data_IF_417627327573
#
_entry.id   IF_417627327573
#
_cell.length_a   1.000
_cell.length_b   1.000
_cell.length_c   1.000
_cell.angle_alpha   90.00
_cell.angle_beta   90.00
_cell.angle_gamma   90.00
#
_symmetry.space_group_name_H-M   'P 1'
#
loop_
_entity.id
_entity.type
_entity.pdbx_description
1 polymer ?
#
# COMPACT_ATOMS: atom_id res chain seq x y z
N UNK A 1 14.10 2.85 55.86
CA UNK A 1 15.47 2.71 55.13
C UNK A 1 16.69 3.18 55.17
N UNK A 2 17.27 2.82 55.94
CA UNK A 2 18.73 3.71 55.77
C UNK A 2 19.51 3.37 54.78
N UNK A 3 20.21 4.98 54.24
CA UNK A 3 20.27 4.74 52.71
C UNK A 3 19.33 4.70 51.36
N UNK A 4 18.08 5.12 51.74
CA UNK A 4 17.66 5.15 50.32
C UNK A 4 17.61 6.47 49.46
N UNK A 5 18.63 7.39 49.75
CA UNK A 5 19.15 9.05 49.42
C UNK A 5 19.82 8.69 48.52
N UNK A 6 20.72 7.05 48.91
CA UNK A 6 21.95 7.29 47.80
C UNK A 6 21.59 5.56 46.84
N UNK A 7 20.23 5.58 46.69
CA UNK A 7 19.89 4.43 46.30
C UNK A 7 19.61 4.67 44.74
N UNK A 8 19.13 3.66 43.64
CA UNK A 8 18.20 4.21 42.27
C UNK A 8 16.96 3.32 42.70
N UNK A 9 16.32 3.75 42.57
CA UNK A 9 14.84 2.99 42.96
C UNK A 9 14.43 2.42 41.51
N UNK A 10 14.15 1.45 41.12
CA UNK A 10 13.73 0.54 40.44
C UNK A 10 12.31 0.06 40.30
N UNK A 11 11.52 0.00 39.12
CA UNK A 11 10.10 -0.32 39.20
C UNK A 11 9.66 -1.37 38.33
N UNK A 12 9.72 -2.46 38.23
CA UNK A 12 9.10 -3.55 37.52
C UNK A 12 7.68 -3.98 38.04
N UNK A 13 7.09 -3.85 36.86
CA UNK A 13 5.82 -3.71 36.58
C UNK A 13 5.70 -4.89 35.64
N UNK A 14 4.03 -6.05 35.58
CA UNK A 14 3.65 -6.80 35.41
C UNK A 14 2.39 -6.44 34.45
N UNK A 15 1.61 -6.84 33.46
CA UNK A 15 0.61 -6.34 32.98
C UNK A 15 -0.76 -6.98 33.18
N UNK A 16 -0.60 -7.72 34.11
CA UNK A 16 -1.79 -8.44 34.19
C UNK A 16 -3.28 -7.96 34.27
N UNK A 17 -3.16 -6.45 34.60
CA UNK A 17 -4.21 -5.98 34.51
C UNK A 17 -4.32 -4.44 33.31
N UNK A 18 -3.02 -4.42 32.39
CA UNK A 18 -3.14 -3.91 31.47
C UNK A 18 -2.69 -2.54 32.02
N UNK A 19 -2.20 -2.34 32.95
CA UNK A 19 -1.62 -1.15 34.12
C UNK A 19 0.31 -1.02 33.77
N UNK A 20 0.50 -1.99 33.19
CA UNK A 20 2.06 -1.90 33.89
C UNK A 20 3.11 -0.36 33.38
N UNK A 21 2.93 -0.16 32.19
CA UNK A 21 2.89 1.07 31.36
C UNK A 21 2.94 2.23 32.63
N UNK A 22 1.35 2.44 32.48
CA UNK A 22 0.71 3.54 33.83
C UNK A 22 1.71 3.67 35.16
N UNK A 23 1.70 2.34 35.63
CA UNK A 23 2.50 2.47 37.21
C UNK A 23 3.84 2.46 36.88
N UNK A 24 4.06 2.33 35.88
CA UNK A 24 6.30 2.67 35.74
C UNK A 24 6.20 4.30 35.77
N UNK A 25 4.92 5.03 34.52
CA UNK A 25 5.05 6.06 34.64
C UNK A 25 4.65 6.98 35.74
N UNK A 26 4.06 6.58 36.56
CA UNK A 26 3.35 7.15 38.02
C UNK A 26 4.67 6.94 38.84
N UNK A 27 5.26 5.96 38.97
CA UNK A 27 6.33 5.57 39.98
C UNK A 27 7.71 6.48 39.79
N UNK A 28 7.94 6.82 37.75
CA UNK A 28 8.82 7.75 37.82
C UNK A 28 8.38 9.41 38.42
N UNK A 29 7.19 9.44 37.54
CA UNK A 29 6.95 10.55 38.64
C UNK A 29 6.71 10.68 40.22
N UNK A 30 6.83 9.92 40.75
CA UNK A 30 7.17 9.48 42.41
C UNK A 30 8.26 9.57 42.81
N UNK A 31 9.47 9.64 41.30
CA UNK A 31 10.71 9.80 41.91
C UNK A 31 11.87 8.61 41.07
N UNK A 32 11.08 7.56 41.22
CA UNK A 32 12.22 6.31 40.45
C UNK A 32 12.66 6.71 39.41
N UNK A 33 13.94 5.97 39.17
CA UNK A 33 14.68 6.51 37.99
C UNK A 33 15.45 5.27 37.22
N UNK A 34 14.30 3.88 37.53
CA UNK A 34 14.55 2.62 36.95
C UNK A 34 13.44 2.13 36.73
N UNK A 35 13.23 2.35 35.50
CA UNK A 35 12.05 1.00 34.89
C UNK A 35 12.48 -0.25 34.22
N UNK A 36 12.35 -1.20 34.96
CA UNK A 36 12.45 -2.58 34.45
C UNK A 36 11.01 -2.89 33.16
N UNK A 37 11.64 -3.71 32.23
CA UNK A 37 10.10 -4.19 31.38
C UNK A 37 11.30 -4.80 30.33
N UNK A 38 10.20 -4.61 28.95
CA UNK A 38 10.84 -5.58 27.81
C UNK A 38 9.96 -4.58 26.65
N UNK A 39 10.91 -5.08 25.41
CA UNK A 39 10.43 -4.64 24.22
C UNK A 39 9.13 -5.51 23.73
N UNK A 40 8.23 -4.61 23.24
CA UNK A 40 7.03 -5.26 22.71
C UNK A 40 6.19 -5.72 23.86
N UNK A 41 6.71 -5.27 25.74
CA UNK A 41 5.60 -5.76 26.43
C UNK A 41 5.97 -7.77 26.87
N UNK A 42 6.72 -8.07 26.46
CA UNK A 42 7.05 -9.48 26.12
C UNK A 42 7.55 -10.01 27.93
N UNK A 43 6.87 -10.86 28.39
CA UNK A 43 6.94 -11.89 29.77
C UNK A 43 6.24 -12.57 30.21
N UNK A 44 6.44 -13.23 31.21
CA UNK A 44 5.22 -14.60 31.61
C UNK A 44 3.50 -13.82 31.61
N UNK A 45 2.69 -14.54 31.69
CA UNK A 45 1.52 -14.27 31.48
C UNK A 45 0.89 -13.62 30.45
N UNK A 46 0.36 -11.78 31.43
CA UNK A 46 0.02 -11.07 30.61
C UNK A 46 1.61 -10.11 29.96
N UNK A 47 2.36 -10.34 30.79
CA UNK A 47 3.99 -9.36 30.42
C UNK A 47 4.42 -8.99 31.11
N UNK A 48 5.20 -7.82 30.68
CA UNK A 48 5.95 -6.92 31.33
C UNK A 48 5.38 -5.48 30.78
N UNK A 49 5.82 -4.37 31.76
CA UNK A 49 5.52 -3.50 31.53
C UNK A 49 6.47 -2.70 29.73
N UNK A 50 5.85 -2.80 29.10
CA UNK A 50 6.28 -2.08 27.20
C UNK A 50 6.92 -1.02 27.28
N UNK A 51 8.88 -1.40 26.91
CA UNK A 51 9.66 -0.28 27.42
C UNK A 51 9.64 0.78 26.07
N UNK A 52 8.85 0.28 24.66
CA UNK A 52 8.98 1.42 23.57
C UNK A 52 8.07 2.17 24.16
N UNK A 53 6.74 1.79 24.90
CA UNK A 53 5.80 3.01 25.24
C UNK A 53 5.96 3.84 26.67
N UNK A 54 6.74 3.38 27.58
CA UNK A 54 7.59 4.49 28.22
C UNK A 54 8.22 5.14 27.62
N UNK A 55 9.47 4.75 26.86
CA UNK A 55 10.53 5.42 26.37
C UNK A 55 9.71 6.71 25.86
N UNK A 56 9.13 6.59 24.57
CA UNK A 56 8.00 7.08 23.82
C UNK A 56 6.85 8.44 24.73
N UNK A 57 6.75 7.52 26.22
CA UNK A 57 5.88 8.64 26.72
C UNK A 57 6.71 9.89 27.13
N UNK A 58 7.99 8.85 27.82
CA UNK A 58 8.81 10.37 28.09
C UNK A 58 9.29 11.18 27.14
N UNK A 59 9.50 10.43 26.01
CA UNK A 59 9.94 11.52 25.23
C UNK A 59 9.06 12.74 24.21
N UNK A 60 7.31 12.17 24.38
CA UNK A 60 6.66 12.79 23.68
C UNK A 60 6.06 13.94 24.39
N UNK A 61 5.93 13.63 26.17
CA UNK A 61 5.62 14.39 27.53
C UNK A 61 6.68 15.18 28.10
N UNK A 62 8.26 15.38 27.30
CA UNK A 62 8.92 15.83 28.24
C UNK A 62 8.94 16.72 28.63
N UNK A 63 7.97 17.65 28.29
CA UNK A 63 7.70 19.00 28.75
C UNK A 63 6.91 19.04 30.28
N UNK A 64 5.98 18.01 30.20
CA UNK A 64 5.41 17.65 31.51
C UNK A 64 6.10 16.18 32.96
N UNK A 65 7.19 15.31 32.03
CA UNK A 65 7.62 14.21 32.72
C UNK A 65 8.99 14.62 33.01
N UNK A 66 9.67 15.88 32.19
CA UNK A 66 10.91 16.54 33.26
C UNK A 66 11.95 15.68 33.39
N UNK A 67 11.96 14.71 32.87
CA UNK A 67 12.93 13.42 32.85
C UNK A 67 13.56 13.40 31.55
N UNK A 68 14.44 12.66 30.97
CA UNK A 68 15.10 11.96 30.01
C UNK A 68 15.62 10.73 29.48
N UNK A 69 15.35 10.05 29.11
CA UNK A 69 16.62 8.67 28.40
C UNK A 69 17.46 9.55 27.77
N UNK A 70 18.59 7.91 27.46
CA UNK A 70 19.42 7.87 26.57
C UNK A 70 19.25 7.09 25.78
N UNK A 71 18.06 6.50 25.41
CA UNK A 71 17.54 6.18 24.71
C UNK A 71 17.39 6.46 22.56
N UNK A 72 18.30 5.94 22.28
CA UNK A 72 17.92 6.11 20.75
C UNK A 72 16.25 5.29 19.83
N UNK A 73 15.57 6.18 20.34
CA UNK A 73 13.98 6.21 19.87
C UNK A 73 14.15 5.51 18.34
N UNK A 74 14.61 5.92 17.52
CA UNK A 74 14.59 5.74 15.91
C UNK A 74 14.90 4.21 16.08
N UNK A 75 15.31 3.54 16.59
CA UNK A 75 15.65 2.03 16.63
C UNK A 75 14.71 1.24 16.90
N UNK A 76 13.57 1.83 17.23
CA UNK A 76 12.25 0.94 18.65
C UNK A 76 11.79 0.12 17.69
N UNK A 77 11.17 1.03 16.45
CA UNK A 77 10.56 -0.25 15.69
C UNK A 77 11.71 -1.20 14.70
N UNK A 78 12.54 -0.63 14.78
CA UNK A 78 13.78 -1.79 13.83
C UNK A 78 13.83 -3.25 15.34
N UNK A 79 13.70 -2.77 16.24
CA UNK A 79 14.30 -3.65 17.72
C UNK A 79 12.98 -4.05 17.51
N UNK A 80 11.26 -3.63 17.73
CA UNK A 80 10.76 -4.37 18.24
C UNK A 80 10.20 -5.45 17.10
N UNK A 81 10.48 -5.08 15.44
CA UNK A 81 10.33 -6.40 14.43
C UNK A 81 11.48 -7.22 14.98
N UNK A 82 12.63 -7.13 15.79
CA UNK A 82 13.56 -8.06 15.31
C UNK A 82 13.29 -9.24 16.67
N UNK A 83 13.06 -8.47 17.77
CA UNK A 83 12.29 -9.27 18.76
C UNK A 83 11.21 -10.28 18.49
N UNK A 84 10.39 -9.85 17.57
CA UNK A 84 8.97 -10.51 17.32
C UNK A 84 9.69 -11.61 16.49
N UNK A 85 10.47 -11.61 15.89
CA UNK A 85 11.12 -12.46 14.92
C UNK A 85 11.79 -13.69 15.85
N UNK A 86 12.45 -13.03 16.44
CA UNK A 86 13.49 -14.57 17.56
C UNK A 86 12.55 -14.88 18.73
N UNK A 87 11.70 -13.97 19.28
CA UNK A 87 10.59 -14.67 19.81
C UNK A 87 9.36 -15.41 19.60
N UNK A 88 9.47 -15.37 17.97
CA UNK A 88 8.41 -16.28 17.48
C UNK A 88 7.01 -15.41 17.61
N UNK A 89 6.90 -13.99 18.68
CA UNK A 89 5.60 -13.50 18.63
C UNK A 89 5.00 -12.46 17.95
N UNK A 90 4.21 -12.68 16.89
CA UNK A 90 3.42 -11.50 16.18
C UNK A 90 3.08 -10.36 17.80
N UNK A 91 3.36 -8.63 16.55
CA UNK A 91 3.07 -7.77 17.13
C UNK A 91 1.37 -7.33 16.86
N UNK A 92 1.16 -7.28 17.87
CA UNK A 92 -0.52 -7.10 17.23
C UNK A 92 -0.63 -5.54 16.06
N UNK A 93 -1.71 -5.14 15.63
CA UNK A 93 -1.74 -4.73 14.78
C UNK A 93 -2.26 -3.26 15.21
N UNK A 94 -3.06 -3.29 16.57
CA UNK A 94 -3.49 -2.47 16.97
C UNK A 94 -2.60 -2.25 18.53
N UNK A 95 -1.23 -2.81 18.78
CA UNK A 95 -0.13 -2.08 19.73
C UNK A 95 0.22 -1.25 19.40
N UNK A 96 0.44 -0.04 20.79
CA UNK A 96 0.76 1.30 20.77
C UNK A 96 2.33 1.25 20.74
N UNK A 97 2.75 2.51 19.64
CA UNK A 97 4.12 2.56 19.30
C UNK A 97 3.94 1.99 17.89
N UNK A 98 4.43 0.86 17.70
CA UNK A 98 4.87 -0.37 17.11
C UNK A 98 3.69 -1.13 16.93
N UNK A 99 2.78 -1.09 16.72
CA UNK A 99 1.77 -1.79 16.03
C UNK A 99 1.77 -1.28 14.50
N UNK A 100 1.19 -2.09 13.62
CA UNK A 100 1.16 -1.60 11.76
C UNK A 100 -0.03 -0.53 11.77
N UNK A 101 -0.79 -0.57 13.20
CA UNK A 101 -2.09 0.38 12.69
C UNK A 101 -1.56 1.38 13.55
N UNK A 102 -0.70 1.39 14.52
CA UNK A 102 -0.29 2.87 15.51
C UNK A 102 -0.57 4.10 14.67
N UNK A 103 -0.14 4.35 13.52
CA UNK A 103 -0.10 5.33 12.84
C UNK A 103 -0.72 5.37 11.37
N UNK A 104 -2.20 4.88 11.61
CA UNK A 104 -2.60 4.55 10.24
C UNK A 104 -3.94 5.20 10.63
N UNK A 105 -4.37 6.11 9.44
CA UNK A 105 -5.63 6.76 9.48
C UNK A 105 -6.68 6.06 8.25
N UNK A 106 -7.57 5.55 8.93
CA UNK A 106 -8.97 4.98 8.34
C UNK A 106 -9.63 5.53 7.90
N UNK A 107 -10.52 6.23 8.88
CA UNK A 107 -11.90 7.26 9.09
C UNK A 107 -11.44 8.28 7.77
N UNK A 108 -12.10 8.69 6.77
CA UNK A 108 -12.37 9.80 6.16
C UNK A 108 -12.20 11.29 6.50
N UNK A 109 -12.86 11.30 7.78
CA UNK A 109 -12.67 12.62 8.47
C UNK A 109 -11.13 12.74 9.12
N UNK A 110 -10.36 11.64 9.98
CA UNK A 110 -9.48 11.79 10.44
C UNK A 110 -8.15 11.82 9.34
N UNK A 111 -8.18 11.24 8.23
CA UNK A 111 -7.49 11.40 6.97
C UNK A 111 -7.69 13.01 6.17
N UNK A 112 -9.18 13.55 6.59
CA UNK A 112 -8.60 14.96 5.94
C UNK A 112 -7.92 15.58 6.86
N UNK A 113 -8.65 15.83 8.50
CA UNK A 113 -8.02 16.47 9.49
C UNK A 113 -6.29 16.03 9.05
N UNK A 114 -5.72 15.15 9.16
CA UNK A 114 -3.92 14.77 9.26
C UNK A 114 -3.81 15.78 7.97
N UNK A 115 -4.70 15.65 7.03
CA UNK A 115 -4.06 16.03 5.24
C UNK A 115 -4.43 18.13 5.70
N UNK A 116 -4.74 18.36 6.40
CA UNK A 116 -4.97 20.09 6.69
C UNK A 116 -4.11 20.22 8.39
N UNK A 117 -3.72 19.76 9.26
CA UNK A 117 -2.69 19.70 9.84
C UNK A 117 -2.92 18.16 10.85
N UNK A 118 -1.49 17.58 10.73
CA UNK A 118 -1.06 15.75 11.38
C UNK A 118 -1.45 16.41 13.01
N UNK A 119 -0.53 17.36 13.40
CA UNK A 119 -0.85 17.53 14.94
C UNK A 119 -1.77 17.36 15.38
N UNK A 120 -3.30 17.64 14.55
CA UNK A 120 -4.87 16.90 15.00
C UNK A 120 -4.60 15.71 15.66
N UNK A 121 -4.34 15.07 14.76
CA UNK A 121 -5.00 13.01 15.01
C UNK A 121 -3.44 12.41 15.21
N UNK A 122 -2.17 13.30 15.29
CA UNK A 122 -0.79 12.31 14.80
C UNK A 122 -0.10 13.25 16.51
N UNK A 123 -0.27 12.48 17.19
CA UNK A 123 0.05 12.71 18.84
C UNK A 123 2.19 12.93 18.60
N UNK A 124 2.36 11.72 17.57
CA UNK A 124 4.00 11.48 16.76
C UNK A 124 3.84 11.14 15.37
N UNK A 125 4.84 11.40 15.24
CA UNK A 125 5.39 10.70 13.64
C UNK A 125 5.80 9.39 13.61
N UNK A 126 5.64 8.64 12.66
CA UNK A 126 6.36 7.23 12.17
C UNK A 126 7.83 7.36 12.83
N UNK A 127 8.27 8.91 11.83
CA UNK A 127 9.81 8.42 11.73
C UNK A 127 10.50 8.87 13.59
N UNK A 128 9.49 9.25 14.38
CA UNK A 128 9.95 9.52 15.81
C UNK A 128 10.66 8.49 16.13
N UNK A 129 10.10 6.57 15.55
CA UNK A 129 10.48 5.42 16.12
C UNK A 129 11.37 4.83 14.83
N UNK A 130 11.75 5.34 14.11
CA UNK A 130 12.79 5.15 12.75
C UNK A 130 11.32 4.43 11.55
N UNK A 131 10.22 4.63 11.74
CA UNK A 131 9.14 3.86 10.69
C UNK A 131 9.05 4.85 9.65
N UNK A 132 9.70 4.38 8.38
CA UNK A 132 9.71 5.23 7.74
C UNK A 132 8.55 4.93 7.10
N UNK A 133 7.85 6.08 5.89
CA UNK A 133 6.67 6.92 5.30
C UNK A 133 5.67 5.86 5.69
N UNK A 134 4.41 5.85 5.97
CA UNK A 134 3.35 4.86 6.50
C UNK A 134 2.61 5.73 5.31
N UNK A 135 2.28 4.48 4.00
CA UNK A 135 1.58 4.79 3.03
C UNK A 135 -0.01 4.79 3.39
N UNK A 136 -0.76 5.92 2.76
CA UNK A 136 -2.06 6.58 3.25
C UNK A 136 -3.15 4.85 2.66
N UNK A 137 -3.31 4.30 3.81
CA UNK A 137 -4.24 3.20 3.21
C UNK A 137 -5.90 3.17 2.68
N UNK A 138 -5.82 3.34 1.25
CA UNK A 138 -6.93 3.80 0.89
C UNK A 138 -8.20 2.79 0.91
N UNK A 139 -9.48 2.54 1.73
CA UNK A 139 -10.37 1.52 2.10
C UNK A 139 -11.79 1.96 1.76
N UNK A 140 -12.71 1.72 1.92
CA UNK A 140 -14.17 2.21 1.74
C UNK A 140 -14.43 2.93 2.72
N UNK A 141 -13.52 3.18 3.92
CA UNK A 141 -14.11 4.50 5.18
C UNK A 141 -13.29 5.48 4.72
N UNK A 142 -12.56 5.45 3.58
CA UNK A 142 -11.77 6.62 3.05
C UNK A 142 -12.57 7.97 2.29
N UNK A 143 -12.27 8.93 2.57
CA UNK A 143 -13.38 10.27 2.14
C UNK A 143 -12.69 10.81 0.22
N UNK A 144 -13.32 11.36 0.05
CA UNK A 144 -12.92 12.55 -1.83
C UNK A 144 -11.50 12.52 -1.06
N UNK A 145 -11.80 13.72 -0.41
CA UNK A 145 -10.44 14.47 0.14
C UNK A 145 -9.44 12.99 0.08
N UNK A 146 -9.10 12.25 1.17
CA UNK A 146 -8.14 11.10 0.61
C UNK A 146 -7.52 10.83 -0.36
N UNK A 147 -8.75 10.39 -1.79
CA UNK A 147 -8.61 9.80 -2.93
C UNK A 147 -7.95 10.90 -4.06
N UNK A 148 -8.58 12.03 -3.82
CA UNK A 148 -7.99 13.45 -4.41
C UNK A 148 -6.24 13.34 -4.43
N UNK A 149 -5.91 13.46 -2.69
CA UNK A 149 -4.86 13.89 -2.74
C UNK A 149 -4.11 12.58 -2.98
N UNK A 150 -4.16 11.28 -2.39
CA UNK A 150 -3.55 10.26 -3.49
C UNK A 150 -3.01 10.33 -5.48
N UNK A 151 -4.47 10.86 -5.71
CA UNK A 151 -4.12 11.21 -6.76
C UNK A 151 -3.22 12.25 -7.36
N UNK A 152 -3.38 13.07 -6.42
CA UNK A 152 -2.25 14.35 -6.49
C UNK A 152 -0.81 13.81 -6.52
N UNK A 153 -0.84 12.96 -5.21
CA UNK A 153 0.58 12.83 -5.19
C UNK A 153 0.96 11.72 -5.89
N UNK A 154 0.29 11.14 -7.08
CA UNK A 154 0.82 10.58 -7.79
C UNK A 154 0.77 11.29 -9.33
N UNK A 155 0.58 12.61 -9.20
CA UNK A 155 1.16 13.20 -10.46
C UNK A 155 0.13 13.82 -10.65
N UNK A 156 -1.66 13.35 -10.43
CA UNK A 156 -2.75 13.80 -11.48
C UNK A 156 -3.03 15.53 -10.57
N UNK A 157 -3.67 16.12 -11.77
CA UNK A 157 -4.67 17.09 -11.33
C UNK A 157 -5.96 16.85 -11.66
N UNK A 158 -6.46 17.64 -10.86
CA UNK A 158 -7.92 17.74 -10.83
C UNK A 158 -8.65 17.69 -12.27
N UNK A 159 -8.44 18.19 -13.52
CA UNK A 159 -9.02 18.89 -14.74
C UNK A 159 -7.81 17.40 -15.26
N UNK A 160 -7.41 16.42 -14.85
CA UNK A 160 -7.01 14.75 -15.33
C UNK A 160 -8.42 13.75 -15.42
N UNK A 161 -9.31 13.63 -14.57
CA UNK A 161 -9.96 13.21 -14.08
C UNK A 161 -11.64 13.69 -13.98
N UNK A 162 -12.40 13.12 -13.48
CA UNK A 162 -13.82 13.52 -12.74
C UNK A 162 -13.63 12.22 -11.44
N UNK A 163 -14.09 13.40 -10.33
CA UNK A 163 -13.56 12.95 -9.09
C UNK A 163 -14.54 12.45 -8.30
N UNK A 164 -16.20 12.68 -9.14
CA UNK A 164 -17.37 12.02 -8.33
C UNK A 164 -17.54 10.56 -9.30
N UNK A 165 -16.59 10.20 -10.24
CA UNK A 165 -17.28 9.12 -10.87
C UNK A 165 -16.27 8.19 -10.14
N UNK A 166 -14.80 8.94 -10.37
CA UNK A 166 -13.77 7.98 -9.35
C UNK A 166 -14.22 7.71 -8.73
N UNK A 167 -14.63 8.63 -7.43
CA UNK A 167 -15.13 8.14 -5.97
C UNK A 167 -15.95 7.18 -5.65
N UNK A 168 -16.83 7.20 -6.63
CA UNK A 168 -17.88 6.04 -6.87
C UNK A 168 -17.35 5.09 -7.35
N UNK A 169 -16.90 4.45 -8.60
CA UNK A 169 -16.01 3.78 -8.84
C UNK A 169 -15.33 3.03 -7.48
N UNK A 170 -14.43 3.78 -7.01
CA UNK A 170 -13.64 3.65 -5.85
C UNK A 170 -14.46 2.88 -4.40
N UNK A 171 -15.40 3.13 -4.13
CA UNK A 171 -15.68 2.95 -2.79
C UNK A 171 -16.37 1.50 -3.26
N UNK A 172 -16.74 1.40 -4.31
CA UNK A 172 -17.57 -0.42 -5.36
C UNK A 172 -16.04 -1.04 -5.03
N UNK A 173 -15.20 -0.92 -5.30
CA UNK A 173 -14.08 -1.79 -5.79
C UNK A 173 -13.18 -1.64 -4.20
N UNK A 174 -13.59 -0.81 -3.16
CA UNK A 174 -12.87 -0.79 -2.03
C UNK A 174 -13.85 -1.86 -1.28
N UNK A 175 -14.88 -1.86 -1.35
CA UNK A 175 -15.62 -2.49 -0.38
C UNK A 175 -15.28 -4.34 -0.78
N UNK A 176 -15.28 -4.65 -2.28
CA UNK A 176 -14.88 -5.67 -2.47
C UNK A 176 -13.40 -6.06 -2.10
N UNK A 177 -12.69 -5.36 -2.05
CA UNK A 177 -11.38 -5.80 -2.21
C UNK A 177 -10.67 -5.07 -0.91
N UNK A 178 -11.03 -4.33 -0.04
CA UNK A 178 -10.91 -4.15 1.20
C UNK A 178 -9.83 -2.69 1.23
N UNK A 179 -8.72 -2.86 0.46
CA UNK A 179 -7.93 -1.99 -0.22
C UNK A 179 -7.38 -1.96 -1.26
N UNK A 180 -7.69 -0.75 -1.45
CA UNK A 180 -7.07 0.19 -2.89
C UNK A 180 -6.00 0.64 -2.95
N UNK A 181 -5.05 0.13 -4.49
CA UNK A 181 -3.79 0.77 -4.47
C UNK A 181 -3.72 1.55 -5.71
N UNK A 182 -2.52 2.42 -5.73
CA UNK A 182 -2.42 3.58 -7.03
C UNK A 182 -3.01 2.75 -8.02
N UNK A 183 -2.28 1.77 -8.62
CA UNK A 183 -2.30 1.29 -9.72
C UNK A 183 -4.40 0.99 -10.47
N UNK A 184 -4.79 0.58 -8.73
CA UNK A 184 -6.58 0.85 -8.94
C UNK A 184 -7.11 2.44 -9.35
N UNK A 185 -6.27 2.82 -8.69
CA UNK A 185 -7.19 4.73 -8.76
C UNK A 185 -6.38 4.56 -10.30
N UNK A 186 -5.62 4.68 -10.64
CA UNK A 186 -5.32 5.22 -12.04
C UNK A 186 -6.08 4.18 -13.15
N UNK A 187 -6.22 2.77 -13.00
CA UNK A 187 -7.29 2.30 -13.84
C UNK A 187 -8.67 2.78 -14.01
N UNK A 188 -9.08 3.27 -12.69
CA UNK A 188 -10.90 3.40 -11.92
C UNK A 188 -10.46 5.16 -12.56
N UNK A 189 -9.84 5.90 -12.78
CA UNK A 189 -9.65 7.72 -13.66
C UNK A 189 -10.00 7.33 -14.85
N UNK A 190 -8.95 6.64 -15.19
CA UNK A 190 -8.74 6.41 -16.95
C UNK A 190 -10.19 5.33 -18.01
N UNK A 191 -9.91 4.31 -17.27
CA UNK A 191 -10.38 3.06 -17.75
C UNK A 191 -12.32 2.82 -16.95
N UNK A 192 -12.87 3.56 -18.02
CA UNK A 192 -14.16 3.83 -17.74
C UNK A 192 -14.98 2.60 -17.54
N UNK A 193 -14.80 1.34 -17.09
CA UNK A 193 -15.03 0.22 -17.48
C UNK A 193 -15.59 -0.55 -16.15
N UNK A 194 -16.63 -0.41 -15.37
CA UNK A 194 -17.23 -1.52 -14.55
C UNK A 194 -17.34 -2.74 -15.61
N UNK A 195 -17.23 -3.60 -14.66
CA UNK A 195 -16.85 -5.06 -14.84
C UNK A 195 -16.33 -5.58 -16.06
N UNK A 196 -15.82 -7.02 -15.96
CA UNK A 196 -15.49 -7.71 -16.72
C UNK A 196 -15.22 -7.55 -18.36
N UNK A 197 -14.06 -7.10 -18.49
CA UNK A 197 -13.07 -7.78 -19.10
C UNK A 197 -12.04 -9.20 -18.79
N UNK A 198 -11.84 -9.94 -19.73
CA UNK A 198 -11.24 -11.02 -19.01
C UNK A 198 -10.07 -11.03 -19.20
N UNK A 199 -9.96 -11.50 -18.31
CA UNK A 199 -8.11 -11.20 -17.78
C UNK A 199 -7.11 -11.77 -18.78
N UNK A 200 -6.11 -10.60 -19.16
CA UNK A 200 -5.43 -10.63 -20.00
C UNK A 200 -4.46 -11.78 -20.24
N UNK A 201 -4.05 -12.74 -18.77
CA UNK A 201 -3.58 -13.77 -18.46
C UNK A 201 -4.00 -14.13 -17.91
N UNK A 202 -4.30 -15.61 -18.28
CA UNK A 202 -5.24 -16.73 -17.56
C UNK A 202 -3.72 -17.94 -17.53
N UNK A 203 -4.15 -18.69 -16.50
CA UNK A 203 -2.96 -19.54 -15.95
C UNK A 203 -4.52 -21.11 -16.20
N UNK A 204 -4.26 -21.69 -17.44
CA UNK A 204 -4.26 -22.52 -17.92
C UNK A 204 -4.22 -23.97 -17.45
N UNK A 205 -2.82 -23.98 -17.24
CA UNK A 205 -2.20 -25.66 -16.87
C UNK A 205 -0.71 -25.17 -16.26
N UNK A 206 -1.06 -25.52 -14.79
CA UNK A 206 0.67 -25.92 -14.34
C UNK A 206 1.02 -27.60 -13.95
N UNK A 207 2.31 -27.71 -14.41
CA UNK A 207 2.82 -29.15 -13.81
C UNK A 207 4.35 -28.80 -13.43
N UNK A 208 4.53 -28.70 -11.92
CA UNK A 208 5.65 -29.43 -11.12
C UNK A 208 5.81 -30.30 -10.60
N UNK A 209 7.42 -30.63 -11.02
CA UNK A 209 8.16 -31.84 -10.06
C UNK A 209 9.42 -31.09 -9.22
N UNK A 210 9.40 -31.49 -8.06
CA UNK A 210 10.03 -31.01 -7.40
C UNK A 210 10.29 -32.25 -6.04
N UNK A 211 11.80 -32.38 -6.13
CA UNK A 211 12.38 -33.04 -4.44
C UNK A 211 13.47 -32.80 -4.03
N UNK A 212 13.57 -33.80 -2.83
CA UNK A 212 14.89 -33.04 -1.99
C UNK A 212 16.44 -33.03 -2.92
N UNK A 213 16.46 -33.92 -3.73
CA UNK A 213 17.94 -33.84 -4.38
C UNK A 213 17.52 -33.62 -5.65
N UNK A 214 16.68 -33.13 -6.27
CA UNK A 214 16.36 -32.59 -8.04
C UNK A 214 15.92 -31.21 -8.07
N UNK A 215 16.69 -30.62 -8.87
CA UNK A 215 15.99 -29.02 -9.25
C UNK A 215 14.80 -29.16 -9.58
N UNK A 216 13.86 -28.15 -8.78
CA UNK A 216 12.15 -27.78 -9.43
C UNK A 216 12.39 -27.61 -10.63
N UNK A 217 11.44 -28.21 -11.44
CA UNK A 217 11.47 -27.87 -12.79
C UNK A 217 9.14 -27.83 -13.04
N UNK A 218 9.36 -26.92 -13.38
CA UNK A 218 7.75 -26.37 -14.16
C UNK A 218 7.59 -26.18 -15.12
N UNK A 219 6.32 -26.65 -15.62
CA UNK A 219 5.81 -26.69 -16.87
C UNK A 219 4.55 -25.57 -16.84
N UNK A 220 4.32 -24.54 -17.52
CA UNK A 220 3.27 -23.69 -17.35
C UNK A 220 2.62 -23.14 -18.65
N UNK A 221 1.66 -23.25 -19.28
CA UNK A 221 0.36 -22.88 -20.20
C UNK A 221 -0.03 -22.19 -19.41
N UNK A 222 -0.24 -20.41 -20.14
CA UNK A 222 -0.97 -19.49 -20.09
C UNK A 222 -1.82 -19.00 -21.09
N UNK A 223 -2.88 -18.24 -21.31
CA UNK A 223 -3.78 -17.56 -21.73
C UNK A 223 -3.33 -16.19 -22.14
N UNK A 224 -2.49 -15.34 -22.97
CA UNK A 224 -2.22 -14.04 -23.12
C UNK A 224 -3.17 -13.53 -24.35
N UNK A 225 -4.18 -12.55 -23.78
CA UNK A 225 -4.98 -12.24 -24.58
C UNK A 225 -5.70 -13.57 -25.31
N UNK A 226 -5.43 -13.76 -26.98
CA UNK A 226 -6.59 -14.92 -27.45
C UNK A 226 -5.19 -15.98 -27.84
N UNK A 227 -3.75 -15.84 -27.41
CA UNK A 227 -2.88 -17.10 -28.08
C UNK A 227 -2.49 -17.48 -26.18
N UNK A 228 -2.16 -19.05 -26.80
CA UNK A 228 -1.92 -19.66 -25.75
C UNK A 228 -0.21 -19.85 -26.00
N UNK A 229 0.02 -20.22 -25.00
CA UNK A 229 1.71 -20.15 -24.29
C UNK A 229 2.31 -20.99 -23.66
N UNK A 230 3.25 -21.90 -24.27
CA UNK A 230 3.94 -22.85 -22.96
C UNK A 230 5.13 -22.75 -22.76
N UNK A 231 5.63 -23.01 -21.65
CA UNK A 231 7.41 -22.97 -21.59
C UNK A 231 7.37 -23.47 -20.51
N UNK A 232 8.86 -24.16 -19.74
CA UNK A 232 9.06 -24.40 -18.98
C UNK A 232 10.49 -23.97 -18.22
N UNK A 233 10.70 -24.20 -16.69
CA UNK A 233 11.59 -23.41 -16.57
C UNK A 233 12.34 -24.31 -15.00
N UNK A 234 13.48 -24.57 -15.19
CA UNK A 234 14.01 -24.70 -13.75
C UNK A 234 13.91 -23.58 -12.33
N UNK A 235 14.04 -24.25 -11.31
CA UNK A 235 14.56 -22.86 -10.11
C UNK A 235 14.41 -23.49 -8.59
N UNK A 236 15.14 -22.53 -7.97
CA UNK A 236 15.36 -23.06 -6.54
C UNK A 236 14.37 -23.84 -5.70
N UNK A 237 13.07 -23.64 -6.11
CA UNK A 237 11.80 -24.89 -5.20
C UNK A 237 10.81 -24.50 -6.31
N UNK A 238 9.80 -25.36 -6.41
CA UNK A 238 8.37 -25.33 -7.04
C UNK A 238 7.73 -23.86 -7.55
N UNK A 239 7.69 -22.84 -6.61
CA UNK A 239 7.16 -21.63 -6.67
C UNK A 239 8.22 -20.92 -7.52
N UNK A 240 9.61 -21.12 -7.55
CA UNK A 240 10.87 -20.82 -8.23
C UNK A 240 10.35 -20.89 -9.57
N UNK A 241 10.33 -22.21 -10.33
CA UNK A 241 10.88 -22.98 -11.30
C UNK A 241 9.16 -21.79 -11.92
N UNK A 242 8.09 -22.06 -11.53
CA UNK A 242 6.77 -21.68 -12.07
C UNK A 242 6.90 -19.84 -12.09
N UNK A 243 7.49 -19.39 -11.48
CA UNK A 243 7.81 -17.90 -11.58
C UNK A 243 8.41 -17.97 -12.75
N UNK A 244 9.53 -18.70 -13.07
CA UNK A 244 11.03 -18.66 -14.38
C UNK A 244 10.13 -18.96 -15.63
N UNK A 245 9.03 -19.27 -15.21
CA UNK A 245 8.37 -20.37 -16.61
C UNK A 245 7.13 -18.83 -17.38
N UNK A 246 6.81 -18.39 -16.21
CA UNK A 246 5.66 -17.30 -16.44
C UNK A 246 6.48 -16.28 -16.86
N UNK A 247 7.71 -15.82 -16.07
CA UNK A 247 8.31 -14.73 -16.80
C UNK A 247 8.95 -14.87 -18.27
N UNK A 248 9.28 -16.00 -18.63
CA UNK A 248 9.78 -16.85 -20.01
C UNK A 248 8.50 -16.42 -20.79
N UNK A 249 7.22 -16.77 -20.81
CA UNK A 249 6.16 -16.79 -21.27
C UNK A 249 5.91 -15.08 -21.59
N UNK A 250 5.85 -13.97 -20.42
CA UNK A 250 5.22 -13.14 -20.65
C UNK A 250 6.52 -11.85 -20.90
N UNK A 251 7.44 -12.47 -20.69
CA UNK A 251 8.29 -11.46 -21.42
C UNK A 251 8.82 -9.76 -19.98
N UNK A 252 8.40 -9.74 -18.78
CA UNK A 252 8.30 -8.73 -18.19
C UNK A 252 9.36 -9.02 -16.81
N UNK A 253 10.30 -7.84 -17.45
CA UNK A 253 11.62 -8.03 -16.10
C UNK A 253 11.25 -7.48 -14.92
N UNK A 254 10.00 -8.06 -13.98
CA UNK A 254 9.58 -8.24 -13.02
C UNK A 254 10.51 -8.60 -11.46
N UNK A 255 10.68 -7.79 -10.61
CA UNK A 255 11.18 -8.51 -9.58
C UNK A 255 10.18 -8.45 -8.01
N UNK A 256 10.73 -9.64 -7.04
CA UNK A 256 10.00 -10.41 -6.03
C UNK A 256 10.39 -9.45 -5.06
N UNK A 257 9.57 -8.74 -4.25
CA UNK A 257 10.11 -7.84 -3.48
C UNK A 257 9.84 -8.05 -2.40
N UNK A 258 8.47 -8.85 -2.23
CA UNK A 258 7.85 -9.60 -0.88
C UNK A 258 7.01 -10.61 -1.63
N UNK A 259 7.21 -12.07 -0.37
CA UNK A 259 6.21 -12.86 -0.65
C UNK A 259 5.79 -13.83 0.80
N UNK A 260 4.73 -13.86 1.02
CA UNK A 260 4.09 -13.63 1.77
C UNK A 260 2.75 -15.18 1.86
N UNK A 261 2.79 -16.50 2.40
CA UNK A 261 1.88 -17.15 2.74
C UNK A 261 1.28 -17.52 4.19
N UNK A 262 0.12 -17.48 4.15
CA UNK A 262 -0.77 -17.64 5.07
C UNK A 262 -1.70 -19.06 4.92
N UNK A 263 -2.42 -19.60 6.15
CA UNK A 263 -2.84 -20.03 6.00
C UNK A 263 -4.53 -19.77 6.11
N UNK A 264 -5.54 -19.67 5.62
CA UNK A 264 -6.80 -19.42 5.64
C UNK A 264 -8.02 -20.35 5.57
N UNK A 265 -8.95 -20.65 6.93
CA UNK A 265 -9.40 -21.54 7.72
C UNK A 265 -8.88 -22.37 8.05
N UNK A 266 -8.86 -23.53 8.79
CA UNK A 266 -8.69 -24.29 9.63
C UNK A 266 -8.76 -26.18 8.99
N UNK A 267 -8.01 -26.67 9.52
CA UNK A 267 -8.13 -28.37 9.19
C UNK A 267 -7.08 -28.51 7.97
N UNK A 268 -7.31 -29.50 7.34
CA UNK A 268 -6.96 -30.46 5.77
C UNK A 268 -7.20 -29.61 4.41
N UNK A 269 -7.97 -28.76 4.45
CA UNK A 269 -8.22 -28.20 3.60
C UNK A 269 -8.56 -26.49 3.16
N UNK A 270 -7.61 -26.46 4.48
CA UNK A 270 -7.58 -24.96 4.41
C UNK A 270 -6.78 -24.53 2.83
N UNK A 271 -7.24 -23.16 2.77
CA UNK A 271 -7.09 -22.78 1.38
C UNK A 271 -5.53 -21.96 2.12
N UNK A 272 -4.44 -22.59 0.66
CA UNK A 272 -3.01 -21.30 1.17
C UNK A 272 -3.65 -19.80 -0.05
N UNK A 273 -3.18 -19.13 1.08
CA UNK A 273 -3.21 -17.50 0.61
C UNK A 273 -1.61 -17.30 0.19
N UNK A 274 -1.86 -16.48 -1.20
CA UNK A 274 -0.27 -16.23 -1.55
C UNK A 274 -0.20 -14.60 -1.39
N UNK A 275 -0.08 -14.13 -0.85
CA UNK A 275 0.68 -12.20 -1.14
C UNK A 275 1.69 -12.16 -1.68
N UNK A 276 1.94 -11.41 -2.74
CA UNK A 276 3.17 -10.84 -3.02
C UNK A 276 2.83 -9.47 -3.68
N UNK A 277 4.27 -8.87 -3.30
CA UNK A 277 4.90 -7.59 -4.22
C UNK A 277 5.91 -7.54 -4.95
N UNK A 278 5.66 -6.89 -6.27
CA UNK A 278 6.47 -7.15 -7.46
C UNK A 278 6.81 -5.80 -7.62
N UNK A 279 8.62 -5.57 -8.12
CA UNK A 279 8.51 -4.18 -9.05
C UNK A 279 8.90 -4.71 -9.97
N UNK A 280 8.33 -3.40 -11.07
CA UNK A 280 8.05 -3.56 -12.31
C UNK A 280 8.14 -1.81 -12.75
N UNK A 281 9.36 -1.57 -13.56
CA UNK A 281 9.64 -0.01 -14.16
C UNK A 281 9.61 0.46 -12.87
N UNK A 282 9.99 0.29 -11.71
CA UNK A 282 10.31 1.43 -10.37
C UNK A 282 8.68 1.35 -9.97
N UNK A 283 8.03 0.99 -10.24
CA UNK A 283 6.49 0.49 -9.54
C UNK A 283 6.29 -0.52 -8.83
N UNK A 284 5.49 -0.47 -8.04
CA UNK A 284 5.26 -1.84 -7.24
C UNK A 284 3.89 -2.09 -7.52
N UNK A 285 3.94 -3.40 -7.74
CA UNK A 285 2.27 -4.61 -7.69
C UNK A 285 1.92 -5.23 -6.95
N UNK A 286 0.45 -5.55 -6.50
CA UNK A 286 0.43 -6.33 -5.26
C UNK A 286 -0.59 -7.66 -6.26
N UNK A 287 -0.08 -8.45 -5.54
CA UNK A 287 -1.34 -9.66 -6.15
C UNK A 287 -1.42 -10.57 -4.82
N UNK A 288 -2.55 -10.99 -5.46
CA UNK A 288 -3.24 -12.44 -4.16
C UNK A 288 -3.45 -13.61 -5.26
N UNK A 289 -3.19 -14.73 -4.62
CA UNK A 289 -3.54 -16.19 -5.14
C UNK A 289 -4.21 -17.12 -3.86
N UNK A 290 -5.27 -17.24 -4.49
CA UNK A 290 -5.87 -18.07 -3.32
C UNK A 290 -5.91 -19.47 -4.13
N UNK A 291 -5.64 -20.51 -3.23
CA UNK A 291 -5.80 -22.04 -4.04
C UNK A 291 -5.55 -23.32 -2.62
N UNK A 292 -6.39 -24.27 -2.53
CA UNK A 292 -5.58 -25.41 -1.71
C UNK A 292 -4.27 -25.93 -1.53
N UNK A 293 -3.85 -25.90 -3.18
CA UNK A 293 -2.22 -25.84 -3.39
C UNK A 293 -1.48 -24.52 -3.47
N UNK A 294 -0.81 -24.47 -2.80
CA UNK A 294 0.64 -23.67 -2.24
C UNK A 294 1.17 -22.98 -3.59
N UNK A 295 1.24 -24.12 -4.45
CA UNK A 295 2.65 -23.89 -5.62
C UNK A 295 1.32 -22.79 -6.63
N UNK A 296 -0.48 -23.54 -6.64
CA UNK A 296 -1.18 -23.09 -7.76
C UNK A 296 -1.81 -21.45 -6.64
N UNK A 297 -1.72 -21.11 -5.71
CA UNK A 297 -1.62 -20.10 -5.14
C UNK A 297 -0.91 -19.11 -5.48
N UNK A 298 0.48 -19.50 -5.55
CA UNK A 298 1.80 -18.42 -5.75
C UNK A 298 1.63 -18.18 -7.38
N UNK A 299 1.43 -19.31 -8.43
CA UNK A 299 1.41 -18.73 -9.81
C UNK A 299 -0.30 -17.95 -9.78
N UNK A 300 -1.25 -18.02 -9.38
CA UNK A 300 -2.28 -17.06 -9.11
C UNK A 300 -1.81 -15.96 -8.63
N UNK A 301 -1.32 -15.60 -7.47
CA UNK A 301 -0.74 -14.32 -7.09
C UNK A 301 0.32 -13.74 -8.59
N UNK A 302 0.76 -14.09 -9.15
CA UNK A 302 1.78 -14.05 -10.04
C UNK A 302 1.09 -13.59 -11.00
N UNK A 303 0.18 -14.42 -11.84
CA UNK A 303 -0.81 -13.71 -12.52
C UNK A 303 -1.72 -12.71 -12.70
N UNK A 304 -2.31 -12.56 -11.64
CA UNK A 304 -2.94 -11.22 -10.59
C UNK A 304 -2.01 -10.24 -11.02
N UNK A 305 -0.86 -10.04 -10.19
CA UNK A 305 0.26 -9.08 -10.15
C UNK A 305 0.09 -8.64 -11.78
N UNK A 306 0.99 -9.73 -12.67
CA UNK A 306 0.76 -9.43 -14.08
C UNK A 306 -0.68 -8.74 -14.77
N UNK A 307 -1.73 -9.04 -14.85
CA UNK A 307 -3.25 -8.48 -15.00
C UNK A 307 -2.86 -7.03 -14.79
N UNK A 308 -2.69 -6.59 -13.44
CA UNK A 308 -2.68 -5.34 -12.83
C UNK A 308 -0.99 -4.44 -13.66
N UNK A 309 0.03 -5.14 -13.66
CA UNK A 309 0.77 -4.35 -15.20
C UNK A 309 0.22 -4.42 -15.88
N UNK A 310 -0.34 -4.93 -16.95
CA UNK A 310 -0.69 -4.91 -17.80
C UNK A 310 -1.80 -3.84 -18.38
N UNK A 311 -3.11 -4.05 -17.26
CA UNK A 311 -4.41 -2.53 -17.18
C UNK A 311 -3.22 -1.37 -16.96
N UNK A 312 -2.10 -1.37 -15.86
CA UNK A 312 -1.12 -0.06 -15.94
C UNK A 312 -0.55 0.23 -17.34
N UNK A 313 -0.24 -0.76 -18.09
CA UNK A 313 0.16 -0.19 -19.32
C UNK A 313 -0.80 0.17 -20.46
N UNK A 314 -1.88 -0.45 -20.39
CA UNK A 314 -2.95 0.07 -21.23
C UNK A 314 -3.62 1.73 -21.22
N UNK A 315 -3.66 2.01 -19.31
CA UNK A 315 -4.07 3.41 -18.89
C UNK A 315 -2.90 4.27 -19.55
N UNK A 316 -1.75 3.82 -19.68
CA UNK A 316 -0.27 5.07 -20.20
C UNK A 316 -0.76 4.64 -21.36
N UNK A 317 -1.29 3.70 -22.66
CA UNK A 317 -1.77 3.99 -23.81
C UNK A 317 -2.38 4.79 -23.76
N UNK A 318 -3.56 4.51 -23.36
CA UNK A 318 -5.17 5.23 -23.48
C UNK A 318 -4.62 6.85 -23.06
N UNK A 319 -3.87 7.16 -21.91
CA UNK A 319 -3.47 9.12 -21.83
C UNK A 319 -2.50 9.43 -23.49
N UNK A 320 -1.67 8.54 -23.47
CA UNK A 320 -0.87 9.16 -24.47
C UNK A 320 -1.84 9.13 -26.32
N UNK A 321 -3.15 8.58 -26.53
CA UNK A 321 -3.69 8.79 -27.25
C UNK A 321 -4.98 10.07 -26.55
N UNK A 322 -5.11 10.45 -25.27
CA UNK A 322 -5.75 11.36 -25.04
C UNK A 322 -5.14 12.93 -25.01
N UNK A 323 -4.22 12.89 -24.74
CA UNK A 323 -3.16 13.81 -25.21
C UNK A 323 -2.70 14.06 -26.46
N UNK A 324 -2.37 13.16 -27.47
CA UNK A 324 -2.37 13.32 -29.09
C UNK A 324 -3.73 14.01 -29.80
N UNK A 325 -5.26 13.21 -28.99
CA UNK A 325 -5.74 14.00 -29.35
C UNK A 325 -6.18 15.53 -29.42
N UNK A 326 -5.57 16.03 -28.29
CA UNK A 326 -6.08 17.05 -27.57
C UNK A 326 -4.77 18.40 -28.36
N UNK A 327 -3.49 17.29 -28.80
CA UNK A 327 -2.74 18.51 -29.48
C UNK A 327 -3.31 18.49 -30.57
N UNK A 328 -4.10 17.42 -31.98
CA UNK A 328 -4.31 17.17 -32.87
C UNK A 328 -5.65 18.59 -33.12
N UNK A 329 -6.59 18.38 -32.00
CA UNK A 329 -7.88 19.35 -31.56
C UNK A 329 -7.20 20.87 -31.57
N UNK A 330 -5.83 21.40 -30.66
CA UNK A 330 -5.24 22.60 -30.92
C UNK A 330 -4.73 23.05 -32.05
N UNK A 331 -4.01 22.29 -32.91
CA UNK A 331 -3.65 22.27 -34.27
C UNK A 331 -4.40 22.34 -35.46
N UNK A 332 -5.43 21.58 -35.52
CA UNK A 332 -6.82 21.71 -36.14
C UNK A 332 -7.40 23.22 -36.20
N UNK A 333 -7.87 23.87 -35.57
CA UNK A 333 -8.50 25.33 -35.15
C UNK A 333 -7.17 26.49 -36.11
N UNK A 334 -6.86 26.44 -36.44
CA UNK A 334 -5.92 27.13 -37.43
C UNK A 334 -6.46 27.29 -39.16
N UNK A 335 -7.39 27.25 -38.87
CA UNK A 335 -8.53 27.59 -40.09
C UNK A 335 -8.75 29.04 -39.93
N UNK A 336 -7.61 29.70 -40.42
CA UNK A 336 -8.21 31.20 -41.35
C UNK A 336 -9.75 31.48 -41.60
N UNK A 337 -10.98 32.08 -40.37
CA UNK A 337 -11.93 32.49 -40.89
C UNK A 337 -11.79 34.12 -41.63
N UNK A 338 -11.25 34.03 -42.80
CA UNK A 338 -11.15 35.61 -43.10
C UNK A 338 -13.02 36.28 -43.24
N UNK A 339 -13.48 36.97 -42.24
CA UNK A 339 -14.77 37.54 -42.61
C UNK A 339 -14.74 38.60 -43.70
N UNK A 340 -15.43 38.36 -44.80
CA UNK A 340 -14.86 39.21 -46.36
C UNK A 340 -16.27 39.64 -46.24
N UNK A 341 -16.32 40.57 -45.89
CA UNK A 341 -17.77 42.00 -45.59
C UNK A 341 -18.01 42.36 -47.37
N UNK A 342 -19.40 41.85 -47.68
CA UNK A 342 -19.88 42.10 -49.14
C UNK A 342 -20.87 43.67 -48.90
N UNK A 343 -20.09 44.84 -49.42
CA UNK A 343 -20.88 46.14 -49.69
C UNK A 343 -22.07 45.89 -50.94
N UNK A 344 -23.03 46.06 -50.78
CA UNK A 344 -23.69 45.81 -51.94
C UNK A 344 -24.12 47.63 -52.85
N UNK A 345 -23.86 47.44 -54.26
CA UNK A 345 -24.02 48.61 -54.66
C UNK A 345 -24.88 48.08 -55.74
N UNK A 346 -26.08 48.95 -55.82
CA UNK A 346 -27.41 48.35 -57.23
C UNK A 346 -27.14 49.73 -58.10
N UNK A 347 -27.08 49.52 -59.24
CA UNK A 347 -27.19 50.30 -60.43
C UNK A 347 -28.33 50.42 -60.58
N UNK A 348 -28.91 52.23 -60.93
CA UNK A 348 -30.18 52.77 -62.04
C UNK A 348 -29.34 53.89 -62.57
N UNK A 349 -28.89 53.63 -63.96
CA UNK A 349 -29.70 54.02 -64.95
C UNK A 349 -29.26 56.00 -65.49
N UNK A 350 -29.02 56.17 -66.20
CA UNK A 350 -28.43 57.80 -66.64
C UNK A 350 -29.72 58.40 -66.68
N UNK A 351 -28.87 59.47 -67.26
CA UNK A 351 -29.64 60.93 -68.61
C UNK A 351 -31.01 61.68 -67.74
N UNK A 352 -30.95 63.21 -67.84
CA UNK A 352 -29.90 63.75 -68.33
C UNK A 352 -30.51 65.45 -68.41
N UNK A 353 -29.55 66.74 -68.10
CA UNK A 353 -29.58 67.36 -68.52
C UNK A 353 -31.12 68.50 -68.52
N UNK A 354 -31.79 69.35 -67.31
CA UNK A 354 -31.53 71.16 -68.17
C UNK A 354 -31.30 71.56 -66.90
#
# INVERSE_FOLDING_TARGET
>A
MPNIDKAIISVHCHDDLGMAVGNSIAAVQAGARQVEGTLNGIGERAGNCSLEEVIMAIKVRQDFMQVHTNINHQEIYRTSQLVSQLCNMPIPANKAIVGSNAFAHSSGIHQDGVLKNRENYEIMTPQTIGLKDVQLNLTSRSGRAAVKHRMEEMGYKEQDYNLDVLYAAFLKLADKKGQVFDYDLEALAFINKQQEEPEHFSLEYFSVQSGSSIMATASVKLKCGDEEKSEAATGNGPVDAVYQAINRITDYPIELVKYQLTAKGQGRDALGQVDIVVSYNGRRFHGVGLATDIVESSAKAMIHVLNNIWRSQQVEKEKQRLQQTKHQNKSGNGVNMTKTYHIAVLPETGSARK
#
